data_IF_336862972624
#
_entry.id   IF_336862972624
#
_cell.length_a   1.000
_cell.length_b   1.000
_cell.length_c   1.000
_cell.angle_alpha   90.00
_cell.angle_beta   90.00
_cell.angle_gamma   90.00
#
_symmetry.space_group_name_H-M   'P 1'
#
loop_
_entity.id
_entity.type
_entity.pdbx_description
1 polymer ?
#
# COMPACT_ATOMS: atom_id res chain seq x y z
N UNK A 1 -11.43 19.89 -7.39
CA UNK A 1 -11.88 18.52 -7.63
C UNK A 1 -11.29 17.38 -8.36
N UNK A 2 -10.16 16.64 -6.91
CA UNK A 2 -8.89 15.83 -6.94
C UNK A 2 -9.18 14.46 -6.17
N UNK A 3 -10.80 14.66 -4.85
CA UNK A 3 -11.34 13.86 -4.46
C UNK A 3 -11.99 12.39 -5.12
N UNK A 4 -12.58 12.45 -6.25
CA UNK A 4 -12.95 11.44 -7.03
C UNK A 4 -12.09 10.33 -7.78
N UNK A 5 -10.76 11.11 -7.96
CA UNK A 5 -9.20 10.04 -8.01
C UNK A 5 -8.88 9.56 -6.90
N UNK A 6 -9.27 9.63 -5.66
CA UNK A 6 -8.47 9.70 -4.79
C UNK A 6 -8.84 8.99 -3.43
N UNK A 7 -10.31 8.57 -3.90
CA UNK A 7 -11.31 7.66 -3.09
C UNK A 7 -11.16 6.18 -3.94
N UNK A 8 -11.42 6.04 -5.03
CA UNK A 8 -11.44 4.89 -5.44
C UNK A 8 -10.06 4.37 -5.38
N UNK A 9 -8.47 5.05 -5.98
CA UNK A 9 -7.17 4.65 -5.19
C UNK A 9 -7.17 3.97 -3.99
N UNK A 10 -7.88 4.88 -3.00
CA UNK A 10 -7.77 4.34 -1.63
C UNK A 10 -7.76 3.19 -1.30
N UNK A 11 -9.42 2.77 -1.93
CA UNK A 11 -10.35 1.51 -2.16
C UNK A 11 -9.48 0.48 -2.49
N UNK A 12 -9.22 0.57 -3.48
CA UNK A 12 -8.55 -0.20 -4.55
C UNK A 12 -7.05 -0.70 -3.70
N UNK A 13 -6.68 0.31 -2.93
CA UNK A 13 -5.28 0.03 -2.50
C UNK A 13 -5.34 -0.74 -0.68
N UNK A 14 -7.00 -0.29 -0.25
CA UNK A 14 -7.21 -1.12 1.30
C UNK A 14 -7.28 -2.73 0.79
N UNK A 15 -8.27 -2.50 -0.39
CA UNK A 15 -8.77 -4.29 -0.67
C UNK A 15 -7.33 -5.17 -1.67
N UNK A 16 -6.45 -4.49 -1.99
CA UNK A 16 -4.99 -5.04 -2.23
C UNK A 16 -4.39 -5.19 -0.81
N UNK A 17 -4.17 -4.38 -0.13
CA UNK A 17 -3.63 -4.99 1.61
C UNK A 17 -4.35 -5.74 2.54
N UNK A 18 -5.36 -5.96 2.46
CA UNK A 18 -6.42 -6.88 2.84
C UNK A 18 -6.14 -8.30 2.25
N UNK A 19 -6.64 -8.23 0.91
CA UNK A 19 -5.94 -9.83 0.06
C UNK A 19 -4.67 -10.25 0.38
N UNK A 20 -3.41 -9.24 0.25
CA UNK A 20 -2.11 -9.46 0.58
C UNK A 20 -2.15 -10.25 1.98
N UNK A 21 -2.56 -9.46 2.98
CA UNK A 21 -2.60 -9.88 3.98
C UNK A 21 -3.46 -11.30 4.23
N UNK A 22 -4.37 -11.89 4.01
CA UNK A 22 -4.97 -12.97 3.55
C UNK A 22 -4.18 -14.01 3.14
N UNK A 23 -3.57 -13.82 1.97
CA UNK A 23 -2.80 -14.48 1.38
C UNK A 23 -1.60 -14.66 2.00
N UNK A 24 -0.61 -14.14 2.30
CA UNK A 24 0.61 -14.24 3.78
C UNK A 24 -0.22 -15.09 4.52
N UNK A 25 -1.08 -15.01 5.27
CA UNK A 25 -1.73 -15.85 6.44
C UNK A 25 -1.94 -17.31 5.78
N UNK A 26 -2.37 -17.64 4.63
CA UNK A 26 -2.66 -18.82 4.29
C UNK A 26 -1.40 -19.48 3.82
N UNK A 27 -0.22 -18.63 2.84
CA UNK A 27 0.67 -19.10 2.59
C UNK A 27 1.57 -20.07 4.01
N UNK A 28 1.56 -18.93 5.37
CA UNK A 28 2.31 -19.46 6.53
C UNK A 28 1.64 -20.61 7.36
N UNK A 29 0.38 -20.96 6.91
CA UNK A 29 -0.75 -21.91 7.15
C UNK A 29 0.57 -23.80 6.45
N UNK A 30 0.09 -23.28 4.94
CA UNK A 30 0.18 -24.57 4.21
C UNK A 30 1.94 -25.34 3.99
N UNK A 31 2.86 -24.49 4.77
CA UNK A 31 3.98 -25.55 4.66
C UNK A 31 5.43 -24.52 5.27
N UNK A 32 6.36 -24.87 5.60
CA UNK A 32 7.98 -24.15 6.19
C UNK A 32 8.37 -23.99 5.41
N UNK A 33 8.69 -24.88 3.84
CA UNK A 33 9.52 -25.04 3.01
C UNK A 33 9.29 -24.32 1.85
N UNK A 34 9.15 -23.08 2.20
CA UNK A 34 8.93 -22.03 0.97
C UNK A 34 10.61 -22.03 0.03
N UNK A 35 10.49 -22.24 -1.13
CA UNK A 35 11.31 -22.24 -2.48
C UNK A 35 12.44 -20.70 -2.06
N UNK A 36 13.80 -20.09 -2.10
CA UNK A 36 14.59 -18.70 -1.50
C UNK A 36 13.68 -18.09 -2.81
N UNK A 37 13.46 -18.16 -3.80
CA UNK A 37 13.12 -17.66 -4.63
C UNK A 37 11.60 -16.76 -4.21
N UNK A 38 10.41 -17.19 -3.67
CA UNK A 38 9.53 -17.02 -3.52
C UNK A 38 9.40 -16.25 -2.06
N UNK A 39 10.49 -16.29 -1.43
CA UNK A 39 11.05 -15.60 0.11
C UNK A 39 11.36 -14.70 -0.59
N UNK A 40 12.17 -14.02 -1.94
CA UNK A 40 12.45 -12.76 -2.63
C UNK A 40 11.75 -12.28 -2.82
N UNK A 41 10.53 -12.56 -3.57
CA UNK A 41 9.45 -12.58 -4.07
C UNK A 41 8.70 -11.17 -3.41
N UNK A 42 8.05 -12.73 -1.98
CA UNK A 42 7.12 -12.15 -0.98
C UNK A 42 8.02 -10.35 0.07
N UNK A 43 8.87 -10.99 -0.22
CA UNK A 43 9.84 -10.06 0.30
C UNK A 43 9.92 -8.30 -0.47
N UNK A 44 10.28 -8.53 -1.62
CA UNK A 44 10.23 -7.37 -2.88
C UNK A 44 8.34 -6.87 -2.60
N UNK A 45 7.78 -7.57 -2.62
CA UNK A 45 6.09 -7.05 -2.48
C UNK A 45 5.94 -6.49 -1.19
N UNK A 46 6.61 -7.00 -0.21
CA UNK A 46 6.20 -5.84 0.82
C UNK A 46 6.92 -5.10 0.59
N UNK A 47 8.10 -4.81 0.80
CA UNK A 47 9.17 -3.58 0.39
C UNK A 47 8.39 -2.36 -0.30
N UNK A 48 7.74 -3.09 -1.20
CA UNK A 48 7.03 -1.82 -2.28
C UNK A 48 6.19 -1.46 -1.60
N UNK A 49 5.31 -2.46 -0.67
CA UNK A 49 3.65 -2.00 0.01
C UNK A 49 3.95 -1.16 1.41
N UNK A 50 5.37 -1.34 1.85
CA UNK A 50 6.06 -0.22 3.12
C UNK A 50 6.16 1.05 2.43
N UNK A 51 6.95 1.57 0.99
CA UNK A 51 7.06 2.52 0.19
C UNK A 51 6.02 3.44 0.04
N UNK A 52 5.11 2.63 -0.78
CA UNK A 52 4.23 3.18 -0.95
C UNK A 52 2.65 3.58 0.13
N UNK A 53 3.07 3.24 1.41
CA UNK A 53 2.07 3.48 2.39
C UNK A 53 3.21 4.78 3.11
N UNK A 54 4.26 4.35 3.50
CA UNK A 54 4.62 5.62 4.25
C UNK A 54 5.18 6.48 3.67
N UNK A 55 5.58 6.29 2.02
CA UNK A 55 6.59 7.80 1.16
C UNK A 55 5.39 8.26 0.55
N UNK A 56 4.71 6.98 -0.47
CA UNK A 56 3.75 8.02 -1.55
C UNK A 56 2.97 8.42 -1.04
N UNK A 57 1.46 7.78 -0.09
CA UNK A 57 0.15 8.15 0.47
C UNK A 57 0.65 9.37 1.24
N UNK A 58 1.96 9.62 2.16
CA UNK A 58 1.81 10.63 2.73
C UNK A 58 2.44 11.90 1.52
N UNK A 59 3.26 11.19 1.10
CA UNK A 59 3.94 12.73 -0.25
C UNK A 59 2.12 13.36 -0.84
N UNK A 60 1.66 12.40 -1.27
CA UNK A 60 0.18 12.57 -2.06
C UNK A 60 -0.61 13.20 -1.20
N UNK A 61 -1.04 13.05 -0.13
CA UNK A 61 -1.43 14.10 0.71
C UNK A 61 -1.03 15.32 1.28
N UNK A 62 0.05 14.78 1.66
CA UNK A 62 0.85 16.58 1.97
C UNK A 62 0.60 17.43 0.16
N UNK A 63 1.13 16.77 -0.64
CA UNK A 63 1.07 17.68 -1.94
C UNK A 63 -0.39 17.82 -2.81
N UNK A 64 -1.55 17.34 -2.22
CA UNK A 64 -2.99 17.69 -2.68
C UNK A 64 -2.99 18.65 -1.79
N UNK A 65 -3.10 18.06 -0.22
CA UNK A 65 -3.80 19.14 0.40
C UNK A 65 -3.02 20.51 1.05
N UNK A 66 -1.86 20.56 0.77
CA UNK A 66 -1.23 21.88 0.85
C UNK A 66 -1.64 23.02 0.17
N UNK A 67 -2.20 23.12 -0.87
CA UNK A 67 -2.56 24.36 -1.06
C UNK A 67 -3.85 24.94 -0.94
N UNK A 68 -4.65 23.97 -0.36
CA UNK A 68 -6.05 24.25 0.28
C UNK A 68 -5.51 24.67 2.11
N UNK A 69 -4.44 24.04 2.56
CA UNK A 69 -3.81 25.19 4.24
C UNK A 69 -3.33 26.58 3.49
N UNK A 70 -2.86 26.62 2.67
CA UNK A 70 -1.95 28.01 2.15
C UNK A 70 -3.12 28.98 1.90
N UNK A 71 -4.35 28.39 1.29
CA UNK A 71 -5.71 30.00 0.80
C UNK A 71 -6.24 30.20 2.02
N UNK A 72 -6.51 29.62 3.45
CA UNK A 72 -7.03 29.86 4.30
C UNK A 72 -6.32 30.61 5.58
N UNK A 73 -5.10 31.25 5.28
CA UNK A 73 -3.85 32.51 5.58
C UNK A 73 -3.67 33.05 4.87
#
# INVERSE_FOLDING_TARGET
MPEHLFQPLLLGWSFFCAFWFVFLNYLRLEEPHYPLWACYVIQTINGIIIVLNVIVIPVLTVTIFRPFLSSVN
#
